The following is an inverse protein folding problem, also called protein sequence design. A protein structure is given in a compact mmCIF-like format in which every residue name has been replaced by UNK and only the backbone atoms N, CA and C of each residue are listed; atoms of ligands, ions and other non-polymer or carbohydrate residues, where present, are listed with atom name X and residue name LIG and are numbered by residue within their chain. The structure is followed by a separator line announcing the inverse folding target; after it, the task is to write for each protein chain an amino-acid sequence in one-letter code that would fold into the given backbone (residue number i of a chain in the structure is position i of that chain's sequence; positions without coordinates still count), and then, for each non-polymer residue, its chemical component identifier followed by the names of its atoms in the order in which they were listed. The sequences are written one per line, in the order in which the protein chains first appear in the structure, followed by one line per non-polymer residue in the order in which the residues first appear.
data_IF_685696971666
#
_entry.id   IF_685696971666
#
_cell.length_a   1.000
_cell.length_b   1.000
_cell.length_c   1.000
_cell.angle_alpha   90.00
_cell.angle_beta   90.00
_cell.angle_gamma   90.00
#
_symmetry.space_group_name_H-M   'P 1'
#
loop_
_entity.id
_entity.type
_entity.pdbx_description
1 polymer ?
#
# COMPACT_ATOMS: atom_id res chain seq x y z
N UNK A 1 -6.60 6.14 -24.50
CA UNK A 1 -6.11 5.14 -23.24
C UNK A 1 -4.91 6.26 -23.11
N UNK A 2 -4.79 7.06 -22.13
CA UNK A 2 -3.40 8.15 -21.58
C UNK A 2 -3.45 7.78 -19.89
N UNK A 3 -4.54 7.17 -19.77
CA UNK A 3 -4.80 7.86 -17.82
C UNK A 3 -4.11 6.17 -17.22
N UNK A 4 -3.45 4.90 -17.83
CA UNK A 4 -3.11 4.29 -17.13
C UNK A 4 -1.84 4.09 -16.81
N UNK A 5 -1.39 3.48 -15.59
CA UNK A 5 -0.45 3.67 -15.21
C UNK A 5 0.05 2.22 -14.99
N UNK A 6 1.09 1.80 -15.38
CA UNK A 6 1.62 0.18 -14.70
C UNK A 6 3.16 0.39 -14.53
N UNK A 7 3.39 -0.09 -13.40
CA UNK A 7 4.30 -0.28 -12.21
C UNK A 7 4.68 -1.51 -11.56
N UNK A 8 5.81 -1.80 -10.90
CA UNK A 8 6.44 -2.96 -10.36
C UNK A 8 6.52 -2.45 -8.46
N UNK A 9 6.28 -2.83 -7.66
CA UNK A 9 6.68 -2.64 -6.55
C UNK A 9 7.52 -3.68 -5.89
N UNK A 10 8.62 -4.10 -4.98
CA UNK A 10 9.06 -5.30 -4.52
C UNK A 10 9.46 -4.60 -2.88
N UNK A 11 10.39 -5.40 -2.36
CA UNK A 11 10.93 -5.20 -0.81
C UNK A 11 10.86 -6.61 -0.72
N UNK A 12 12.26 -6.84 -0.02
CA UNK A 12 13.18 -8.15 1.32
C UNK A 12 11.76 -8.14 2.17
N UNK A 13 10.90 -7.76 2.28
CA UNK A 13 9.87 -7.88 3.48
C UNK A 13 8.46 -7.28 3.14
N UNK A 14 7.29 -7.49 3.23
CA UNK A 14 6.06 -6.92 3.70
C UNK A 14 5.15 -7.65 4.78
N UNK A 15 4.34 -6.68 5.60
CA UNK A 15 3.61 -6.75 6.09
C UNK A 15 1.85 -6.10 6.19
N UNK A 16 0.92 -6.88 5.42
CA UNK A 16 -0.16 -6.32 5.33
C UNK A 16 -1.17 -6.96 6.23
N UNK A 17 -1.49 -6.51 7.54
CA UNK A 17 -1.57 -7.26 8.55
C UNK A 17 -2.61 -7.62 8.37
N UNK A 18 -3.14 -8.53 9.08
CA UNK A 18 -4.37 -9.23 9.11
C UNK A 18 -5.44 -8.42 10.17
N UNK A 19 -6.15 -7.52 10.49
CA UNK A 19 -6.87 -7.49 11.94
C UNK A 19 -7.42 -8.09 12.44
N UNK A 20 -7.48 -10.01 12.81
CA UNK A 20 -7.76 -10.52 13.07
C UNK A 20 -6.99 -11.30 13.95
N UNK A 21 -5.87 -10.82 13.16
CA UNK A 21 -4.21 -11.67 14.31
C UNK A 21 -3.70 -10.22 15.20
N UNK A 22 -4.39 -9.62 15.50
CA UNK A 22 -3.77 -8.09 16.37
C UNK A 22 -4.08 -7.95 17.46
N UNK A 23 -5.15 -9.13 17.65
CA UNK A 23 -5.35 -8.79 19.04
C UNK A 23 -4.47 -9.57 20.28
N UNK A 24 -3.63 -11.07 19.24
CA UNK A 24 -2.55 -11.24 20.08
C UNK A 24 -1.28 -10.54 20.97
N UNK A 25 -1.47 -9.45 20.31
CA UNK A 25 0.18 -8.92 20.26
C UNK A 25 1.09 -9.24 18.98
N UNK A 26 0.66 -10.44 18.14
CA UNK A 26 1.47 -10.88 17.09
C UNK A 26 0.65 -10.31 16.06
N UNK A 27 1.40 -10.14 14.91
CA UNK A 27 0.88 -9.85 13.54
C UNK A 27 1.40 -10.60 12.53
N UNK A 28 0.51 -10.73 11.75
CA UNK A 28 0.25 -11.74 10.49
C UNK A 28 -0.12 -11.00 9.36
N UNK A 29 1.10 -11.38 8.35
CA UNK A 29 0.59 -10.48 7.19
C UNK A 29 -0.20 -11.34 6.08
N UNK A 30 -1.17 -10.67 5.32
CA UNK A 30 -1.97 -11.55 4.27
C UNK A 30 -1.18 -11.85 3.39
N UNK A 31 -1.22 -12.93 2.70
CA UNK A 31 -0.48 -13.46 1.51
C UNK A 31 -0.24 -12.50 0.28
N UNK A 32 -1.41 -11.85 -0.12
CA UNK A 32 -1.32 -10.93 -1.47
C UNK A 32 -1.47 -9.45 -0.36
N UNK A 33 -1.16 -8.30 -0.93
CA UNK A 33 -1.52 -7.18 -0.72
C UNK A 33 -3.07 -6.92 -0.80
N UNK A 34 -3.52 -5.72 -0.10
CA UNK A 34 -5.15 -5.70 0.21
C UNK A 34 -4.98 -4.49 -0.73
N UNK A 35 -6.45 -4.40 -1.13
CA UNK A 35 -6.24 -3.04 -2.41
C UNK A 35 -6.41 -1.55 -1.59
N UNK A 36 -6.51 -1.59 -0.58
CA UNK A 36 -6.42 -0.63 0.50
C UNK A 36 -4.59 0.36 0.12
N UNK A 37 -3.77 -1.16 0.64
CA UNK A 37 -2.81 -0.92 0.65
C UNK A 37 -2.02 -0.57 -0.82
N UNK A 38 -2.50 -1.36 -2.00
CA UNK A 38 -1.99 -0.57 -3.00
C UNK A 38 -2.49 0.53 -3.70
N UNK A 39 -3.76 1.15 -3.04
CA UNK A 39 -4.26 2.40 -3.42
C UNK A 39 -3.16 3.64 -2.31
N UNK A 40 -2.75 3.19 -1.18
CA UNK A 40 -1.72 3.75 -0.38
C UNK A 40 0.02 4.11 -1.67
N UNK A 41 0.02 2.82 -1.78
CA UNK A 41 1.57 3.07 -2.47
C UNK A 41 1.33 3.79 -3.93
N UNK A 42 0.15 3.45 -4.80
CA UNK A 42 0.02 4.22 -5.74
C UNK A 42 0.16 5.86 -5.54
N UNK A 43 -1.00 6.09 -4.54
CA UNK A 43 -0.70 7.39 -4.06
C UNK A 43 0.52 8.28 -3.41
N UNK A 44 1.68 7.11 -2.66
CA UNK A 44 2.75 7.46 -2.61
C UNK A 44 3.69 7.89 -3.77
N UNK A 45 3.24 7.32 -5.03
CA UNK A 45 4.46 7.97 -6.09
C UNK A 45 3.96 9.20 -6.54
N UNK A 46 2.52 9.29 -7.05
CA UNK A 46 2.27 10.79 -7.24
C UNK A 46 0.22 10.88 -6.66
N UNK A 47 0.42 11.75 -5.69
CA UNK A 47 -1.47 12.04 -4.80
C UNK A 47 -1.47 13.65 -5.20
N UNK A 48 -2.86 14.31 -5.61
CA UNK A 48 -3.50 15.22 -5.58
C UNK A 48 -4.59 14.79 -4.95
N UNK A 49 -5.40 16.15 -4.62
CA UNK A 49 -6.65 15.57 -4.24
C UNK A 49 -7.89 15.62 -4.97
N UNK A 50 -7.57 16.12 -6.06
CA UNK A 50 -8.17 16.57 -7.71
C UNK A 50 -8.49 14.71 -8.40
N UNK A 51 -7.50 14.33 -7.49
CA UNK A 51 -7.36 13.03 -8.51
C UNK A 51 -7.58 11.42 -7.68
N UNK A 52 -8.33 10.84 -8.76
CA UNK A 52 -8.66 9.79 -8.06
C UNK A 52 -7.84 8.29 -8.21
N UNK A 53 -6.75 7.91 -7.98
CA UNK A 53 -6.17 6.73 -8.23
C UNK A 53 -6.83 5.46 -7.58
N UNK A 54 -7.64 4.83 -8.84
CA UNK A 54 -8.24 3.46 -9.19
C UNK A 54 -7.18 2.02 -9.47
N UNK A 55 -7.45 1.34 -8.60
CA UNK A 55 -6.51 0.00 -8.89
C UNK A 55 -7.18 -1.01 -9.80
N UNK A 56 -6.76 -1.48 -10.97
CA UNK A 56 -7.40 -2.30 -11.55
C UNK A 56 -6.93 -4.11 -11.49
N UNK A 57 -5.58 -3.55 -11.85
CA UNK A 57 -4.99 -5.50 -11.58
C UNK A 57 -3.80 -4.86 -10.59
N UNK A 58 -3.65 -6.33 -10.14
CA UNK A 58 -2.19 -7.16 -9.33
C UNK A 58 -2.25 -8.35 -10.09
N UNK A 59 -0.83 -8.22 -10.37
CA UNK A 59 0.16 -9.60 -10.19
C UNK A 59 0.64 -9.96 -9.65
N UNK A 60 1.39 -11.23 -8.81
CA UNK A 60 1.82 -11.50 -8.38
C UNK A 60 2.94 -12.17 -8.84
N UNK A 61 4.88 -12.05 -9.00
CA UNK A 61 4.92 -11.84 -9.68
C UNK A 61 6.24 -13.31 -8.95
N UNK A 62 6.49 -12.86 -7.62
CA UNK A 62 7.20 -14.13 -6.92
C UNK A 62 6.40 -14.88 -5.94
N UNK A 63 6.72 -16.42 -5.90
CA UNK A 63 6.24 -17.12 -4.68
C UNK A 63 5.74 -16.87 -3.57
N UNK A 64 4.14 -17.23 -3.01
CA UNK A 64 4.03 -15.97 -1.69
C UNK A 64 5.21 -17.22 -0.37
N UNK A 65 6.06 -16.34 0.31
CA UNK A 65 6.75 -16.80 1.37
C UNK A 65 6.66 -16.26 2.54
N UNK A 66 6.59 -17.07 3.66
CA UNK A 66 6.36 -16.29 5.08
C UNK A 66 7.56 -16.73 5.73
N UNK A 67 8.15 -15.58 6.81
CA UNK A 67 8.86 -15.56 7.68
C UNK A 67 8.23 -15.00 9.37
N UNK A 68 8.81 -15.70 10.10
CA UNK A 68 8.74 -14.60 11.41
C UNK A 68 9.89 -14.38 11.90
N UNK A 69 9.40 -13.12 12.62
CA UNK A 69 10.82 -12.59 13.10
C UNK A 69 10.38 -11.85 14.58
N UNK A 70 10.99 -12.05 15.42
CA UNK A 70 11.22 -11.45 16.85
C UNK A 70 10.93 -9.84 16.45
N UNK A 71 10.39 -9.04 17.01
CA UNK A 71 10.32 -7.50 16.80
C UNK A 71 9.49 -6.79 17.90
N UNK A 72 10.45 -5.88 18.30
CA UNK A 72 9.87 -4.95 19.67
C UNK A 72 8.75 -4.13 18.88
N UNK A 73 7.68 -3.74 19.41
CA UNK A 73 6.35 -2.86 18.72
C UNK A 73 6.72 -1.69 19.52
N UNK A 74 6.54 -0.36 18.64
CA UNK A 74 6.39 0.77 18.97
C UNK A 74 5.20 1.37 19.53
N UNK A 75 5.09 1.28 21.13
CA UNK A 75 3.73 1.69 21.40
C UNK A 75 4.01 2.83 22.47
N UNK A 76 2.92 3.88 22.32
CA UNK A 76 3.02 5.02 23.02
C UNK A 76 3.39 5.21 24.48
N UNK A 77 2.95 3.60 24.93
CA UNK A 77 3.18 3.85 26.54
C UNK A 77 4.79 3.52 26.90
N UNK A 78 5.36 2.88 26.44
CA UNK A 78 6.92 2.06 26.18
C UNK A 78 6.61 0.94 27.30
N UNK A 79 7.26 0.10 26.18
CA UNK A 79 7.28 -1.25 26.62
C UNK A 79 8.34 -1.97 26.26
N UNK A 80 8.80 -3.17 26.93
CA UNK A 80 9.85 -4.11 26.13
C UNK A 80 9.42 -5.49 26.32
N UNK A 81 8.00 -5.50 25.30
CA UNK A 81 7.80 -6.36 25.22
C UNK A 81 8.13 -6.78 23.78
N UNK A 82 8.23 -8.03 23.66
CA UNK A 82 8.77 -8.84 22.35
C UNK A 82 7.27 -9.51 21.91
N UNK A 83 7.26 -9.28 20.50
CA UNK A 83 6.28 -9.83 19.47
C UNK A 83 6.71 -10.49 18.31
N UNK A 84 6.08 -11.61 17.82
CA UNK A 84 6.93 -12.57 16.62
C UNK A 84 5.86 -11.64 15.56
N UNK A 85 6.24 -11.28 14.53
CA UNK A 85 5.37 -11.07 13.90
C UNK A 85 5.83 -11.83 11.96
N UNK A 86 4.93 -11.83 11.33
CA UNK A 86 5.11 -12.72 10.13
C UNK A 86 4.65 -12.38 8.85
N UNK A 87 5.91 -11.73 7.96
CA UNK A 87 6.27 -11.26 7.06
C UNK A 87 6.03 -12.11 5.73
N UNK A 88 5.75 -11.15 5.02
CA UNK A 88 5.86 -11.89 3.58
C UNK A 88 7.48 -11.40 3.14
N UNK A 89 7.89 -12.60 3.07
CA UNK A 89 9.41 -12.36 2.15
C UNK A 89 9.79 -12.21 0.58
N UNK A 90 10.99 -11.84 0.25
CA UNK A 90 11.34 -11.54 -1.19
C UNK A 90 9.76 -11.59 -1.95
N UNK A 91 9.13 -9.99 -1.75
CA UNK A 91 7.75 -9.48 -2.86
C UNK A 91 7.98 -8.45 -3.78
N UNK A 92 7.55 -9.15 -4.51
CA UNK A 92 7.36 -8.33 -5.92
C UNK A 92 6.02 -8.44 -6.64
N UNK A 93 5.69 -7.50 -6.91
CA UNK A 93 4.26 -7.24 -7.89
C UNK A 93 4.38 -6.33 -9.45
N UNK A 94 3.64 -6.87 -10.22
CA UNK A 94 3.10 -5.86 -11.00
C UNK A 94 1.57 -5.08 -10.85
N UNK A 95 1.33 -4.00 -10.74
CA UNK A 95 0.23 -3.03 -10.59
C UNK A 95 -0.25 -2.59 -11.61
N UNK A 96 -1.47 -2.35 -12.10
CA UNK A 96 -2.10 -1.85 -13.15
C UNK A 96 -3.15 -0.89 -12.30
N UNK A 97 -2.75 0.76 -12.78
CA UNK A 97 -4.11 1.45 -11.99
C UNK A 97 -4.14 2.32 -13.54
N UNK A 98 -5.75 3.55 -12.52
CA UNK A 98 -6.06 4.19 -14.07
C UNK A 98 -6.11 5.91 -12.85
N UNK A 99 -5.85 6.81 -13.67
CA UNK A 99 -6.38 7.77 -13.13
C UNK A 99 -7.94 7.99 -13.48
N UNK A 100 -9.21 8.16 -12.27
CA UNK A 100 -10.51 8.35 -12.41
C UNK A 100 -10.32 9.93 -11.83
N UNK A 101 -10.33 10.66 -13.67
CA UNK A 101 -10.87 12.21 -12.80
C UNK A 101 -12.56 12.21 -13.09
N UNK A 102 -13.17 12.34 -12.00
CA UNK A 102 -14.36 13.04 -11.60
C UNK A 102 -14.40 13.07 -10.08
N UNK A 103 -14.39 14.73 -9.52
CA UNK A 103 -15.27 15.05 -8.89
C UNK A 103 -14.77 16.80 -8.53
N UNK A 104 -16.33 17.46 -8.80
CA UNK A 104 -16.15 18.82 -8.42
C UNK A 104 -15.75 19.29 -7.01
N UNK A 105 -14.81 19.80 -7.19
CA UNK A 105 -14.50 20.47 -5.37
C UNK A 105 -14.88 21.62 -5.90
N UNK A 106 -16.22 22.21 -5.82
CA UNK A 106 -16.82 23.40 -5.93
C UNK A 106 -16.38 24.65 -4.88
N UNK A 107 -14.85 24.55 -4.11
CA UNK A 107 -14.31 25.15 -3.25
C UNK A 107 -13.08 24.87 -3.12
N UNK A 108 -12.31 24.83 -3.91
CA UNK A 108 -10.84 25.29 -4.06
C UNK A 108 -10.02 25.62 -5.44
N UNK A 109 -9.36 26.92 -4.75
CA UNK A 109 -9.38 28.04 -5.67
C UNK A 109 -8.71 28.20 -6.58
N UNK A 110 -8.97 28.88 -7.92
CA UNK A 110 -7.69 29.19 -9.14
C UNK A 110 -6.36 28.53 -8.37
N UNK A 111 -5.95 27.81 -8.46
CA UNK A 111 -4.47 27.72 -9.26
C UNK A 111 -4.11 27.26 -10.76
N UNK A 112 -4.16 28.08 -11.45
CA UNK A 112 -2.98 28.02 -12.71
C UNK A 112 -2.13 27.08 -12.44
N UNK A 113 -1.57 25.65 -12.92
CA UNK A 113 -1.21 25.85 -13.62
C UNK A 113 -1.12 24.47 -15.13
N UNK A 114 -0.98 25.48 -16.03
CA UNK A 114 -1.44 25.07 -17.34
C UNK A 114 0.01 24.77 -17.50
N UNK A 115 0.14 23.64 -18.59
CA UNK A 115 1.31 22.48 -18.97
C UNK A 115 1.41 21.79 -17.77
N UNK A 116 0.87 20.48 -17.12
CA UNK A 116 1.71 19.44 -16.41
C UNK A 116 0.93 17.76 -16.80
N UNK A 117 2.09 17.03 -18.00
CA UNK A 117 2.18 15.62 -18.16
C UNK A 117 1.58 14.80 -18.92
#
# INVERSE_FOLDING_TARGET
MRNSIEFEVYGKYALFTDPLTKMGGEKLSYQIPTYQALKGIVESIYWKPTILMIIDDLRVMNPIKMESKGVRPIEYGGGNTLANYTYLRDVRYQVRAHVYGKIKVQSFAKEKCRVLH
#
